data_IF_881653858145
#
_entry.id   IF_881653858145
#
_cell.length_a   1.000
_cell.length_b   1.000
_cell.length_c   1.000
_cell.angle_alpha   90.00
_cell.angle_beta   90.00
_cell.angle_gamma   90.00
#
_symmetry.space_group_name_H-M   'P 1'
#
loop_
_entity.id
_entity.type
_entity.pdbx_description
1 polymer ?
#
# COMPACT_ATOMS: atom_id res chain seq x y z
N UNK A 1 -13.71 41.81 -2.03
CA UNK A 1 -14.07 40.56 -2.56
C UNK A 1 -13.48 39.50 -3.06
N UNK A 2 -11.97 40.39 -3.29
CA UNK A 2 -10.96 39.30 -3.75
C UNK A 2 -10.49 38.62 -2.85
N UNK A 3 -10.27 39.29 -1.57
CA UNK A 3 -9.24 38.44 -0.64
C UNK A 3 -10.76 37.12 -0.38
N UNK A 4 -12.12 37.13 -0.28
CA UNK A 4 -12.64 35.61 0.31
C UNK A 4 -12.52 34.58 -0.91
N UNK A 5 -12.17 35.18 -2.10
CA UNK A 5 -12.28 34.60 -3.09
C UNK A 5 -10.87 33.80 -3.24
N UNK A 6 -9.71 34.19 -2.72
CA UNK A 6 -8.47 33.54 -2.32
C UNK A 6 -7.99 33.01 -1.61
N UNK A 7 -8.60 33.47 -0.26
CA UNK A 7 -9.11 32.32 1.00
C UNK A 7 -9.96 31.06 0.61
N UNK A 8 -10.74 31.71 -0.12
CA UNK A 8 -11.74 30.03 -0.45
C UNK A 8 -10.71 29.13 -1.29
N UNK A 9 -9.94 29.37 -2.35
CA UNK A 9 -9.00 28.84 -3.19
C UNK A 9 -8.36 27.68 -2.08
N UNK A 10 -7.38 28.81 -1.54
CA UNK A 10 -6.65 28.39 -0.48
C UNK A 10 -7.28 27.09 0.28
N UNK A 11 -8.24 27.24 0.81
CA UNK A 11 -9.08 26.17 1.77
C UNK A 11 -9.17 24.69 0.48
N UNK A 12 -9.55 25.07 -0.38
CA UNK A 12 -9.76 24.22 -1.39
C UNK A 12 -8.21 23.39 -2.09
N UNK A 13 -7.22 23.82 -2.24
CA UNK A 13 -6.37 23.50 -2.42
C UNK A 13 -5.49 22.51 -1.06
N UNK A 14 -5.86 23.22 0.26
CA UNK A 14 -5.14 22.75 1.49
C UNK A 14 -6.01 21.49 1.62
N UNK A 15 -7.44 21.41 1.47
CA UNK A 15 -7.86 20.23 1.41
C UNK A 15 -8.21 18.63 0.68
N UNK A 16 -7.35 18.94 -0.87
CA UNK A 16 -6.96 18.34 -1.44
C UNK A 16 -5.51 18.07 -1.22
N UNK A 17 -4.66 18.76 -0.67
CA UNK A 17 -3.50 18.46 -0.58
C UNK A 17 -3.37 17.30 0.47
N UNK A 18 -4.30 17.18 1.70
CA UNK A 18 -4.36 16.75 2.96
C UNK A 18 -4.91 15.22 2.71
N UNK A 19 -4.99 15.08 1.79
CA UNK A 19 -5.23 13.07 1.25
C UNK A 19 -4.41 12.83 2.70
N UNK A 20 -4.63 11.74 3.59
CA UNK A 20 -4.28 11.18 4.39
C UNK A 20 -3.15 10.38 3.58
N UNK A 21 -2.07 10.30 3.87
CA UNK A 21 -1.25 9.22 3.64
C UNK A 21 -1.92 7.96 3.97
N UNK A 22 -2.30 6.82 3.21
CA UNK A 22 -2.78 5.57 3.88
C UNK A 22 -1.42 4.67 4.42
N UNK A 23 -1.71 4.90 5.59
CA UNK A 23 -0.59 3.65 6.28
C UNK A 23 -0.92 2.39 5.66
N UNK A 24 0.66 2.22 4.83
CA UNK A 24 0.37 1.45 4.36
C UNK A 24 1.00 -0.42 5.28
N UNK A 25 -0.14 -1.37 5.33
CA UNK A 25 -0.30 -2.39 6.05
C UNK A 25 0.74 -3.33 5.47
N UNK A 26 1.94 -3.71 5.97
CA UNK A 26 2.57 -4.95 5.51
C UNK A 26 1.41 -6.01 5.83
N UNK A 27 1.52 -6.69 4.66
CA UNK A 27 1.08 -8.43 4.09
C UNK A 27 -0.03 -7.74 3.43
N UNK A 28 -0.76 -6.66 3.09
CA UNK A 28 -1.59 -6.07 2.05
C UNK A 28 -1.41 -6.22 0.91
N UNK A 29 -1.19 -6.75 0.14
CA UNK A 29 -0.17 -6.87 -1.03
C UNK A 29 -1.08 -6.34 -2.07
N UNK A 30 -2.32 -6.48 -2.49
CA UNK A 30 -3.08 -5.65 -3.21
C UNK A 30 -3.79 -4.41 -2.41
N UNK A 31 -3.03 -3.39 -1.76
CA UNK A 31 -4.34 -2.65 -1.31
C UNK A 31 -5.24 -2.69 -1.35
N UNK A 32 -5.78 -3.37 -0.78
CA UNK A 32 -7.83 -3.08 -0.50
C UNK A 32 -7.89 -2.45 1.13
N UNK A 33 -6.79 -2.87 1.89
CA UNK A 33 -7.31 -2.47 3.07
C UNK A 33 -7.13 -3.60 4.04
N UNK A 34 -7.05 -4.34 3.69
CA UNK A 34 -7.22 -5.96 4.24
C UNK A 34 -6.16 -6.99 4.08
N UNK A 35 -6.05 -8.15 4.95
CA UNK A 35 -4.90 -9.24 4.80
C UNK A 35 -5.62 -10.23 4.41
N UNK A 36 -5.44 -10.61 3.34
CA UNK A 36 -6.45 -11.97 3.03
C UNK A 36 -5.52 -12.71 2.05
N UNK A 37 -6.43 -14.05 1.52
CA UNK A 37 -5.99 -14.80 0.80
C UNK A 37 -5.48 -14.62 -0.52
N UNK A 38 -5.88 -13.47 -1.08
CA UNK A 38 -5.71 -12.80 -1.94
C UNK A 38 -3.96 -12.21 -2.18
N UNK A 39 -3.99 -11.69 -1.04
CA UNK A 39 -2.53 -10.62 -0.74
C UNK A 39 -1.58 -11.87 -0.56
N UNK A 40 -1.66 -13.18 -0.10
CA UNK A 40 -0.73 -14.48 -0.12
C UNK A 40 -0.52 -14.84 -1.74
N UNK A 41 -1.63 -14.45 -2.51
CA UNK A 41 -1.50 -15.56 -3.70
C UNK A 41 -0.54 -14.44 -4.50
N UNK A 42 -0.96 -13.04 -4.40
CA UNK A 42 -0.14 -12.09 -5.02
C UNK A 42 1.55 -12.45 -4.67
N UNK A 43 1.58 -12.58 -3.03
CA UNK A 43 2.95 -12.92 -2.54
C UNK A 43 3.42 -13.63 -3.96
N UNK A 44 2.99 -14.78 -3.66
CA UNK A 44 3.45 -15.86 -4.34
C UNK A 44 3.83 -16.05 -5.77
N UNK A 45 2.83 -14.96 -6.38
CA UNK A 45 3.19 -14.25 -7.82
C UNK A 45 4.44 -13.42 -7.93
N UNK A 46 5.15 -13.00 -6.97
CA UNK A 46 6.29 -12.24 -7.05
C UNK A 46 6.85 -13.02 -6.90
N UNK A 47 7.11 -13.81 -5.59
CA UNK A 47 8.02 -15.05 -5.91
C UNK A 47 8.49 -15.85 -6.33
N UNK A 48 7.48 -16.57 -7.67
CA UNK A 48 7.77 -16.98 -9.34
C UNK A 48 8.21 -15.72 -10.02
N UNK A 49 8.50 -15.00 -9.81
CA UNK A 49 8.57 -13.65 -10.79
C UNK A 49 7.48 -14.25 -12.47
N UNK A 50 6.67 -14.03 -11.51
CA UNK A 50 4.75 -13.22 -12.50
C UNK A 50 4.74 -12.00 -12.65
N UNK A 51 5.57 -11.16 -11.85
CA UNK A 51 5.10 -10.00 -11.14
C UNK A 51 6.46 -9.62 -10.43
N UNK A 52 6.72 -7.89 -10.87
CA UNK A 52 7.85 -7.82 -9.79
C UNK A 52 7.82 -7.40 -8.15
N UNK A 53 8.23 -8.00 -7.37
CA UNK A 53 8.76 -7.93 -5.85
C UNK A 53 7.88 -6.39 -5.46
N UNK A 54 7.08 -6.74 -4.83
CA UNK A 54 6.78 -5.67 -3.91
C UNK A 54 7.49 -5.26 -2.34
N UNK A 55 9.09 -4.81 -2.01
CA UNK A 55 9.07 -5.17 -0.75
C UNK A 55 8.77 -4.68 0.22
N UNK A 56 7.98 -3.41 0.06
CA UNK A 56 7.22 -2.65 1.23
C UNK A 56 5.93 -3.18 1.80
N UNK A 57 5.32 -3.83 0.78
CA UNK A 57 4.12 -4.41 1.63
C UNK A 57 4.09 -5.97 1.27
N UNK A 58 5.02 -6.70 0.72
CA UNK A 58 4.93 -7.93 0.64
C UNK A 58 6.46 -8.94 1.17
N UNK A 59 7.17 -8.04 1.80
CA UNK A 59 8.41 -8.63 2.74
C UNK A 59 8.04 -8.17 3.79
N UNK A 60 7.47 -9.59 4.27
CA UNK A 60 6.53 -9.68 5.84
C UNK A 60 7.59 -10.15 6.48
N UNK A 61 8.57 -10.55 6.75
CA UNK A 61 9.87 -11.25 7.23
C UNK A 61 10.92 -10.51 7.05
N UNK A 62 10.71 -9.17 6.23
CA UNK A 62 12.04 -8.44 6.39
C UNK A 62 13.25 -8.79 6.29
N UNK A 63 13.86 -9.71 5.51
CA UNK A 63 14.99 -10.64 5.03
C UNK A 63 15.13 -9.90 3.62
N UNK A 64 14.68 -8.40 3.01
CA UNK A 64 14.96 -7.91 1.90
C UNK A 64 14.31 -9.49 0.07
N UNK A 65 13.74 -9.68 0.63
CA UNK A 65 13.45 -10.93 -0.45
C UNK A 65 11.97 -11.16 0.13
N UNK A 66 10.92 -11.11 -1.51
CA UNK A 66 9.71 -11.47 -1.30
C UNK A 66 9.84 -12.86 -1.80
N UNK A 67 9.48 -13.70 -1.05
CA UNK A 67 9.27 -14.97 -1.34
C UNK A 67 8.38 -16.45 -0.88
N UNK A 68 8.45 -17.31 -0.71
CA UNK A 68 6.95 -18.36 -0.50
C UNK A 68 7.15 -18.42 0.86
N UNK A 69 8.29 -17.87 1.82
CA UNK A 69 7.74 -17.86 3.42
C UNK A 69 7.04 -16.47 3.96
N UNK A 70 7.19 -15.34 3.22
CA UNK A 70 6.35 -14.20 3.21
C UNK A 70 4.70 -14.41 2.71
N UNK A 71 4.29 -15.47 1.66
CA UNK A 71 2.85 -15.91 1.49
C UNK A 71 2.32 -16.55 1.95
N UNK A 72 3.14 -17.26 2.99
CA UNK A 72 2.73 -18.29 4.11
C UNK A 72 2.51 -17.03 5.31
N UNK A 73 3.10 -16.60 5.60
CA UNK A 73 3.29 -15.83 6.49
C UNK A 73 1.69 -14.75 6.42
N UNK A 74 1.56 -14.47 5.17
CA UNK A 74 0.44 -13.39 5.26
C UNK A 74 -0.75 -14.33 4.97
N UNK A 75 -0.76 -15.40 4.49
CA UNK A 75 -1.57 -16.87 4.60
C UNK A 75 -1.88 -17.04 6.00
N UNK A 76 -1.46 -16.95 7.04
CA UNK A 76 -1.73 -17.51 8.54
C UNK A 76 -1.95 -16.27 10.04
#
# INVERSE_FOLDING_TARGET
>A
METIRMIYYALIALAVFSAPASAEIVGDANSDGRITTADSLLALRMAVGIMPPDIERADVNRDGAVNSLDALMILT
#
